data_IF_391928978869
#
_entry.id   IF_391928978869
#
_cell.length_a   1.000
_cell.length_b   1.000
_cell.length_c   1.000
_cell.angle_alpha   90.00
_cell.angle_beta   90.00
_cell.angle_gamma   90.00
#
_symmetry.space_group_name_H-M   'P 1'
#
loop_
_entity.id
_entity.type
_entity.pdbx_description
1 polymer ?
#
# COMPACT_ATOMS: atom_id res chain seq x y z
N UNK A 1 -42.26 -22.65 9.42
CA UNK A 1 -41.44 -24.52 9.00
C UNK A 1 -40.75 -24.95 9.42
N UNK A 2 -40.84 -25.79 10.52
CA UNK A 2 -39.83 -26.50 11.43
C UNK A 2 -40.46 -27.95 11.29
N UNK A 3 -39.12 -28.74 11.46
CA UNK A 3 -39.42 -30.03 10.48
C UNK A 3 -38.85 -31.06 11.75
N UNK A 4 -39.74 -31.78 12.51
CA UNK A 4 -39.30 -32.58 13.55
C UNK A 4 -39.30 -34.21 13.06
N UNK A 5 -38.10 -34.79 13.13
CA UNK A 5 -37.47 -36.03 13.60
C UNK A 5 -36.33 -36.75 13.85
N UNK A 6 -36.29 -37.34 15.10
CA UNK A 6 -37.07 -38.65 15.49
C UNK A 6 -36.67 -39.93 15.27
N UNK A 7 -35.21 -40.53 15.39
CA UNK A 7 -34.84 -41.84 15.19
C UNK A 7 -34.12 -42.13 16.32
N UNK A 8 -34.27 -42.85 17.60
CA UNK A 8 -34.08 -44.27 17.75
C UNK A 8 -32.81 -44.48 18.21
N UNK A 9 -32.75 -44.79 19.42
CA UNK A 9 -31.59 -46.11 19.54
C UNK A 9 -31.89 -47.43 18.90
N UNK A 10 -30.80 -47.93 19.14
CA UNK A 10 -30.63 -49.30 18.78
C UNK A 10 -28.63 -49.50 19.88
N UNK A 11 -28.69 -50.39 20.68
CA UNK A 11 -27.94 -50.80 21.11
C UNK A 11 -27.30 -51.74 20.53
N UNK A 12 -25.86 -52.08 20.88
CA UNK A 12 -24.65 -53.50 19.97
C UNK A 12 -23.61 -53.56 21.28
N UNK A 13 -23.78 -54.22 22.27
CA UNK A 13 -22.64 -54.93 23.27
C UNK A 13 -21.43 -55.78 22.05
N UNK A 14 -20.37 -55.74 22.04
CA UNK A 14 -19.97 -56.74 21.28
C UNK A 14 -18.49 -56.26 20.92
N UNK A 15 -17.69 -57.21 22.20
CA UNK A 15 -16.37 -57.73 21.67
C UNK A 15 -15.13 -56.73 21.64
N UNK A 16 -14.07 -56.63 22.52
CA UNK A 16 -13.17 -56.34 22.46
C UNK A 16 -12.50 -56.95 21.48
N UNK A 17 -11.04 -56.53 20.45
CA UNK A 17 -10.08 -57.43 20.36
C UNK A 17 -8.98 -56.95 21.57
N UNK A 18 -8.47 -57.36 21.89
CA UNK A 18 -6.67 -57.26 22.35
C UNK A 18 -6.12 -56.02 21.51
N UNK A 19 -5.74 -55.14 21.79
CA UNK A 19 -4.74 -54.03 21.21
C UNK A 19 -3.48 -54.25 21.35
N UNK A 20 -3.09 -55.33 21.19
CA UNK A 20 -1.13 -55.61 21.87
C UNK A 20 -0.73 -55.15 20.23
N UNK A 21 -0.10 -53.85 19.69
CA UNK A 21 0.18 -53.57 18.52
C UNK A 21 -0.29 -52.00 17.88
N UNK A 22 -0.31 -51.17 18.27
CA UNK A 22 -0.42 -50.03 18.46
C UNK A 22 0.38 -48.62 18.33
N UNK A 23 1.50 -49.28 19.05
CA UNK A 23 3.07 -48.59 19.19
C UNK A 23 4.04 -47.99 17.68
N UNK A 24 3.97 -48.84 17.15
CA UNK A 24 4.86 -48.48 15.85
C UNK A 24 4.24 -47.95 14.69
N UNK A 25 3.05 -47.74 14.66
CA UNK A 25 2.41 -46.83 13.42
C UNK A 25 2.42 -45.52 13.70
N UNK A 26 2.29 -45.47 15.29
CA UNK A 26 2.00 -43.87 15.75
C UNK A 26 3.04 -43.05 15.76
N UNK A 27 4.48 -43.36 16.03
CA UNK A 27 6.24 -42.88 15.47
C UNK A 27 6.01 -42.81 14.74
N UNK A 28 5.56 -43.62 12.89
CA UNK A 28 5.85 -43.49 11.65
C UNK A 28 5.00 -42.30 11.71
N UNK A 29 3.59 -42.21 12.05
CA UNK A 29 2.84 -40.89 11.30
C UNK A 29 3.06 -39.66 11.79
N UNK A 30 4.01 -39.76 12.95
CA UNK A 30 4.56 -38.48 13.56
C UNK A 30 5.44 -38.16 12.20
N UNK A 31 6.65 -38.97 12.16
CA UNK A 31 7.77 -38.42 10.89
C UNK A 31 7.04 -37.86 10.23
N UNK A 32 5.95 -38.54 9.58
CA UNK A 32 5.43 -38.59 8.24
C UNK A 32 4.87 -37.29 8.14
N UNK A 33 4.11 -36.69 8.87
CA UNK A 33 3.95 -35.18 9.05
C UNK A 33 5.07 -34.25 9.46
N UNK A 34 6.21 -34.54 9.75
CA UNK A 34 7.48 -33.79 9.97
C UNK A 34 8.42 -33.42 8.60
N UNK A 35 8.01 -34.58 8.27
CA UNK A 35 8.61 -34.82 6.32
C UNK A 35 7.61 -33.60 5.59
N UNK A 36 6.30 -33.78 5.53
CA UNK A 36 5.86 -32.94 4.98
C UNK A 36 5.73 -31.61 5.23
N UNK A 37 5.29 -31.33 6.70
CA UNK A 37 5.87 -29.75 6.56
C UNK A 37 7.47 -29.56 6.13
N UNK A 38 8.24 -30.13 5.90
CA UNK A 38 9.73 -29.58 5.68
C UNK A 38 9.65 -29.26 4.29
N UNK A 39 9.14 -30.41 3.42
CA UNK A 39 8.60 -29.96 2.17
C UNK A 39 8.01 -29.25 1.97
N UNK A 40 7.07 -29.16 2.30
CA UNK A 40 5.78 -27.77 2.59
C UNK A 40 6.90 -26.45 2.57
N UNK A 41 7.78 -26.24 3.52
CA UNK A 41 8.12 -25.34 4.28
C UNK A 41 9.58 -24.81 3.09
N UNK A 42 10.20 -25.45 2.66
CA UNK A 42 11.11 -25.67 1.43
C UNK A 42 10.60 -25.47 -0.09
N UNK A 43 9.08 -25.63 -0.27
CA UNK A 43 8.26 -25.09 -1.23
C UNK A 43 8.22 -23.87 -1.57
N UNK A 44 7.52 -23.39 -0.20
CA UNK A 44 7.22 -22.16 -0.25
C UNK A 44 8.10 -20.94 -0.01
N UNK A 45 9.57 -21.53 0.39
CA UNK A 45 10.80 -21.30 0.56
C UNK A 45 11.81 -20.42 -0.86
N UNK A 46 11.05 -21.84 -2.02
CA UNK A 46 11.86 -21.83 -3.40
C UNK A 46 10.60 -21.07 -4.36
N UNK A 47 9.17 -21.14 -4.04
CA UNK A 47 8.22 -20.38 -4.42
C UNK A 47 8.53 -18.53 -4.08
N UNK A 48 8.85 -18.60 -2.52
CA UNK A 48 9.35 -16.94 -2.84
C UNK A 48 10.67 -16.31 -3.32
N UNK A 49 11.44 -17.84 -3.64
CA UNK A 49 12.71 -17.14 -4.30
C UNK A 49 12.25 -17.03 -5.75
N UNK A 50 11.67 -17.32 -6.72
CA UNK A 50 11.25 -17.60 -7.55
C UNK A 50 10.22 -16.15 -8.47
N UNK A 51 9.98 -15.68 -6.95
CA UNK A 51 8.56 -14.32 -7.19
C UNK A 51 9.97 -12.97 -7.21
N UNK A 52 9.52 -12.47 -8.59
CA UNK A 52 10.73 -11.25 -8.67
C UNK A 52 10.31 -10.34 -7.61
N UNK A 53 11.58 -9.44 -6.70
CA UNK A 53 10.63 -8.52 -6.04
C UNK A 53 10.33 -7.36 -6.58
N UNK A 54 10.12 -7.16 -7.60
CA UNK A 54 9.44 -5.76 -8.18
C UNK A 54 8.29 -6.35 -8.39
N UNK A 55 7.57 -7.71 -8.15
CA UNK A 55 6.28 -7.89 -8.22
C UNK A 55 5.37 -7.80 -7.11
N UNK A 56 6.47 -8.06 -5.85
CA UNK A 56 5.86 -7.70 -4.84
C UNK A 56 5.62 -6.24 -3.62
N UNK A 57 6.67 -5.55 -4.80
CA UNK A 57 6.61 -4.20 -4.36
C UNK A 57 5.43 -3.36 -5.06
N UNK A 58 5.09 -3.73 -6.45
CA UNK A 58 3.95 -3.46 -6.78
C UNK A 58 2.89 -3.59 -6.59
N UNK A 59 2.25 -4.67 -5.77
CA UNK A 59 1.45 -5.35 -5.36
C UNK A 59 1.16 -4.68 -3.94
N UNK A 60 2.20 -4.35 -2.94
CA UNK A 60 2.02 -3.45 -1.83
C UNK A 60 2.07 -2.17 -1.85
N UNK A 61 2.31 -1.41 -2.76
CA UNK A 61 1.87 -0.45 -4.29
C UNK A 61 0.23 -0.08 -4.15
N UNK A 62 0.19 -1.39 -5.14
CA UNK A 62 -1.49 -0.98 -5.23
C UNK A 62 -2.12 -1.54 -4.25
N UNK A 63 -2.03 -2.16 -3.28
CA UNK A 63 -3.13 -1.83 -1.74
C UNK A 63 -2.54 -0.92 -1.42
N UNK A 64 -1.84 -0.29 -1.03
CA UNK A 64 -1.26 0.87 -0.19
C UNK A 64 -2.48 2.02 -0.88
N UNK A 65 -2.41 2.20 -2.52
CA UNK A 65 -3.32 3.01 -2.91
C UNK A 65 -5.02 2.52 -2.77
N UNK A 66 -5.05 1.44 -3.13
CA UNK A 66 -6.86 1.09 -2.56
C UNK A 66 -7.11 1.61 -1.03
N UNK A 67 -6.05 1.36 -0.18
CA UNK A 67 -6.27 1.89 1.00
C UNK A 67 -6.54 3.25 1.36
N UNK A 68 -5.76 3.71 0.40
CA UNK A 68 -6.17 5.58 0.21
C UNK A 68 -7.30 6.11 -0.27
N UNK A 69 -7.81 5.33 -1.20
CA UNK A 69 -9.15 5.52 -1.88
C UNK A 69 -9.86 4.97 -0.58
N UNK A 70 -10.19 4.19 -0.26
CA UNK A 70 -11.34 3.85 0.79
C UNK A 70 -11.08 4.81 2.16
N UNK A 71 -10.09 5.31 2.06
CA UNK A 71 -9.79 6.83 3.11
C UNK A 71 -10.54 7.63 3.09
N UNK A 72 -10.16 8.02 1.57
CA UNK A 72 -10.54 9.21 0.95
C UNK A 72 -12.42 9.17 0.98
N UNK A 73 -13.16 7.73 0.63
CA UNK A 73 -14.21 7.93 1.06
C UNK A 73 -14.87 7.72 2.05
N UNK A 74 -14.28 7.79 3.34
CA UNK A 74 -14.33 7.32 4.93
C UNK A 74 -14.79 8.97 5.52
N UNK A 75 -13.22 9.53 4.58
CA UNK A 75 -13.27 10.76 5.13
C UNK A 75 -14.45 11.81 4.57
N UNK A 76 -14.72 11.33 3.42
CA UNK A 76 -16.13 11.92 2.82
C UNK A 76 -17.03 11.72 3.59
N UNK A 77 -17.49 10.97 4.26
CA UNK A 77 -18.94 10.52 5.12
C UNK A 77 -18.48 11.30 6.15
N UNK A 78 -17.17 10.98 6.91
CA UNK A 78 -16.73 11.60 8.12
C UNK A 78 -17.56 13.45 7.85
N UNK A 79 -17.09 13.76 6.70
CA UNK A 79 -17.29 15.26 6.43
C UNK A 79 -18.59 15.52 6.77
N UNK A 80 -19.66 14.67 5.89
CA UNK A 80 -21.14 14.68 5.97
C UNK A 80 -21.62 14.17 7.28
N UNK A 81 -20.88 13.94 8.14
CA UNK A 81 -21.62 13.59 9.70
C UNK A 81 -20.77 14.14 10.56
N UNK A 82 -19.74 15.25 10.08
CA UNK A 82 -19.24 15.93 10.96
C UNK A 82 -19.69 16.87 11.85
N UNK A 83 -21.09 17.36 11.52
CA UNK A 83 -21.99 18.06 12.13
C UNK A 83 -22.92 17.56 12.92
N UNK A 84 -23.21 16.44 13.00
CA UNK A 84 -23.65 15.90 14.53
C UNK A 84 -23.46 15.53 15.18
N UNK A 85 -21.75 14.59 15.63
CA UNK A 85 -21.44 14.26 16.75
C UNK A 85 -20.08 14.72 16.82
N UNK A 86 -19.28 15.53 17.01
CA UNK A 86 -18.19 16.06 16.99
C UNK A 86 -17.42 15.34 17.90
N UNK A 87 -17.67 15.14 18.89
CA UNK A 87 -16.27 13.89 19.31
C UNK A 87 -16.45 12.66 18.74
N UNK A 88 -17.28 11.80 18.50
CA UNK A 88 -17.24 10.64 17.39
C UNK A 88 -16.45 10.99 16.06
N UNK A 89 -16.27 12.57 15.49
CA UNK A 89 -15.73 12.79 14.50
C UNK A 89 -14.37 13.08 15.07
N UNK A 90 -14.05 13.41 16.02
CA UNK A 90 -12.50 13.92 16.31
C UNK A 90 -11.90 12.42 16.64
N UNK A 91 -12.40 11.05 17.31
CA UNK A 91 -12.01 9.79 17.71
C UNK A 91 -11.77 8.91 15.76
N UNK A 92 -12.84 9.20 15.39
CA UNK A 92 -12.75 8.67 13.82
C UNK A 92 -11.67 9.34 12.94
N UNK A 93 -11.92 10.56 12.93
CA UNK A 93 -10.02 11.68 11.83
C UNK A 93 -9.41 11.09 13.38
N UNK A 94 -9.03 10.78 14.35
CA UNK A 94 -7.81 10.19 14.51
C UNK A 94 -7.30 9.18 14.42
N UNK A 95 -8.15 8.10 14.22
CA UNK A 95 -7.78 6.72 13.35
C UNK A 95 -7.61 6.76 12.23
N UNK A 96 -8.33 7.26 11.43
CA UNK A 96 -8.51 7.68 10.72
C UNK A 96 -6.76 8.15 9.88
N UNK A 97 -6.38 9.07 10.50
CA UNK A 97 -4.92 9.55 10.71
C UNK A 97 -3.92 8.74 10.87
N UNK A 98 -4.03 7.80 11.30
CA UNK A 98 -3.42 7.01 11.72
C UNK A 98 -3.14 5.70 10.47
N UNK A 99 -4.59 5.39 9.98
CA UNK A 99 -4.03 4.46 8.88
C UNK A 99 -3.55 4.95 7.70
N UNK A 100 -3.96 6.47 7.53
CA UNK A 100 -2.89 6.75 6.67
C UNK A 100 -1.53 6.83 6.49
N UNK A 101 -0.94 7.32 7.66
CA UNK A 101 0.33 6.97 7.77
C UNK A 101 0.66 5.63 7.91
N UNK A 102 -0.11 4.80 8.08
CA UNK A 102 0.85 3.59 7.99
C UNK A 102 0.60 2.71 6.28
N UNK A 103 -0.53 3.69 5.72
CA UNK A 103 -1.22 3.09 4.49
C UNK A 103 0.36 4.05 3.37
N UNK A 104 0.71 5.08 3.55
CA UNK A 104 1.78 6.20 2.85
C UNK A 104 3.21 5.22 3.73
N UNK A 105 3.29 4.94 4.56
CA UNK A 105 4.44 4.17 5.41
C UNK A 105 4.55 2.84 4.17
N UNK A 106 3.48 2.53 3.83
CA UNK A 106 3.68 0.77 3.16
C UNK A 106 4.04 1.45 1.91
N UNK A 107 3.52 2.31 1.06
CA UNK A 107 3.72 3.05 -0.25
C UNK A 107 4.91 3.18 -0.46
N UNK A 108 6.07 3.74 0.64
CA UNK A 108 7.10 4.11 0.99
C UNK A 108 8.17 3.29 0.53
N UNK A 109 8.07 2.32 1.89
CA UNK A 109 8.56 1.02 1.46
C UNK A 109 8.31 -0.13 0.57
N UNK A 110 7.31 0.18 -0.28
CA UNK A 110 7.10 -0.46 -1.41
C UNK A 110 7.93 -0.13 -2.74
N UNK A 111 8.40 1.20 -2.48
CA UNK A 111 8.85 2.58 -3.69
C UNK A 111 10.17 2.76 -3.57
N UNK A 112 10.96 2.19 -2.04
CA UNK A 112 12.21 2.56 -1.89
C UNK A 112 13.39 1.69 -2.38
N UNK A 113 12.75 0.29 -2.66
CA UNK A 113 13.83 -0.46 -2.80
C UNK A 113 14.58 -0.67 -3.71
N UNK A 114 14.76 0.58 -4.50
CA UNK A 114 15.98 -0.17 -6.33
C UNK A 114 16.83 0.73 -5.62
N UNK A 115 17.39 1.87 -4.56
CA UNK A 115 18.74 1.77 -4.12
C UNK A 115 19.39 1.09 -3.43
N UNK A 116 18.81 0.77 -2.02
CA UNK A 116 19.47 0.32 -1.17
C UNK A 116 20.19 -1.42 -1.63
N UNK A 117 19.65 -2.37 -2.56
CA UNK A 117 20.29 -3.36 -2.81
C UNK A 117 21.91 -3.35 -3.39
N UNK A 118 22.51 -1.83 -2.91
CA UNK A 118 24.08 -2.10 -3.46
C UNK A 118 24.43 -2.42 -1.77
N UNK A 119 23.97 -2.03 -1.07
CA UNK A 119 24.84 -2.09 0.75
C UNK A 119 23.50 -2.36 1.64
N UNK A 120 23.84 -4.47 1.24
CA UNK A 120 23.36 -4.50 2.13
C UNK A 120 22.75 -3.63 3.90
N UNK A 121 21.72 -4.06 4.51
CA UNK A 121 21.01 -3.81 5.75
C UNK A 121 20.68 -5.36 6.08
N UNK A 122 21.12 -6.25 6.71
CA UNK A 122 21.07 -7.05 7.59
C UNK A 122 20.14 -6.76 8.82
N UNK A 123 18.55 -7.49 8.93
CA UNK A 123 17.94 -7.72 9.76
C UNK A 123 17.66 -6.41 11.00
N UNK A 124 16.34 -5.57 11.11
CA UNK A 124 16.03 -5.21 12.17
C UNK A 124 14.63 -5.68 12.18
N UNK A 125 14.59 -6.72 13.18
CA UNK A 125 12.89 -7.03 13.74
C UNK A 125 12.42 -5.58 14.41
N UNK A 126 10.91 -5.83 14.43
CA UNK A 126 10.30 -4.80 15.23
C UNK A 126 10.75 -4.64 16.74
N UNK A 127 11.31 -3.45 17.05
CA UNK A 127 11.38 -3.17 18.73
C UNK A 127 10.53 -2.83 19.19
N UNK A 128 9.25 -3.11 19.51
CA UNK A 128 8.06 -2.35 20.85
C UNK A 128 8.97 -2.07 21.56
N UNK A 129 9.13 -0.49 21.70
CA UNK A 129 10.00 0.51 23.32
C UNK A 129 10.39 1.91 23.07
N UNK A 130 9.25 2.17 24.27
CA UNK A 130 9.00 3.25 24.24
C UNK A 130 10.44 4.76 24.00
N UNK A 131 9.75 5.91 23.98
CA UNK A 131 10.50 7.05 25.15
C UNK A 131 11.82 7.71 24.69
N UNK A 132 11.94 9.07 24.06
CA UNK A 132 13.13 9.63 23.55
C UNK A 132 13.15 11.13 23.40
N UNK A 133 12.23 11.96 23.89
CA UNK A 133 11.84 13.61 22.99
C UNK A 133 13.70 14.04 23.03
N UNK A 134 13.48 15.04 21.51
CA UNK A 134 14.23 15.64 21.95
C UNK A 134 13.27 17.29 20.68
N UNK A 135 13.39 18.15 20.82
CA UNK A 135 12.51 18.87 20.25
C UNK A 135 13.37 19.76 19.36
N UNK A 136 12.85 20.09 18.57
CA UNK A 136 13.54 21.38 17.67
C UNK A 136 12.21 22.57 17.25
N UNK A 137 12.35 22.85 17.85
CA UNK A 137 10.97 24.70 17.63
C UNK A 137 11.76 25.27 15.80
N UNK A 138 10.96 25.31 15.19
CA UNK A 138 11.35 26.55 13.73
C UNK A 138 9.48 26.84 13.68
N UNK A 139 10.12 28.27 13.98
CA UNK A 139 9.05 29.11 13.63
C UNK A 139 9.06 29.27 12.38
N UNK A 140 7.63 29.17 11.58
CA UNK A 140 8.27 30.24 10.19
C UNK A 140 6.62 30.39 9.70
N UNK A 141 6.43 31.90 10.53
CA UNK A 141 5.51 32.86 10.00
C UNK A 141 5.36 33.03 8.28
N UNK A 142 4.59 32.67 7.29
CA UNK A 142 3.89 33.18 6.12
C UNK A 142 3.02 33.01 5.74
N UNK A 143 2.03 33.62 5.19
CA UNK A 143 0.66 33.33 4.53
C UNK A 143 0.69 34.94 3.51
N UNK A 144 -0.09 34.84 2.87
CA UNK A 144 -0.47 34.39 1.89
C UNK A 144 0.05 34.79 0.23
N UNK A 145 0.26 33.44 -1.14
CA UNK A 145 0.00 34.65 -2.16
C UNK A 145 -1.27 34.08 -2.71
N UNK A 146 -1.77 34.63 -3.49
CA UNK A 146 -3.21 34.82 -4.73
C UNK A 146 -2.43 34.82 -5.75
N UNK A 147 -3.02 33.78 -6.62
CA UNK A 147 -2.77 33.32 -7.70
C UNK A 147 -4.09 33.01 -8.56
N UNK A 148 -4.73 33.55 -9.13
CA UNK A 148 -5.75 33.88 -9.89
C UNK A 148 -5.50 33.05 -11.01
N UNK A 149 -5.42 31.69 -11.65
CA UNK A 149 -5.54 31.54 -12.88
C UNK A 149 -6.62 30.41 -13.04
N UNK A 150 -8.10 31.53 -13.79
CA UNK A 150 -8.53 30.57 -14.70
C UNK A 150 -8.39 30.33 -16.16
N UNK A 151 -8.75 28.73 -16.35
CA UNK A 151 -8.22 28.51 -17.58
C UNK A 151 -9.41 28.25 -18.57
N UNK A 152 -9.78 28.84 -19.63
CA UNK A 152 -10.51 28.57 -20.25
C UNK A 152 -10.36 27.08 -21.48
N UNK A 153 -11.82 26.08 -21.26
CA UNK A 153 -11.45 25.16 -22.32
C UNK A 153 -12.61 25.05 -23.61
N UNK A 154 -12.30 25.38 -24.85
CA UNK A 154 -12.42 24.28 -25.43
C UNK A 154 -11.93 24.62 -26.67
N UNK A 155 -11.66 23.60 -27.63
CA UNK A 155 -12.67 23.13 -28.78
C UNK A 155 -12.67 21.75 -28.93
N UNK A 156 -13.84 21.30 -29.49
CA UNK A 156 -14.04 19.74 -30.10
C UNK A 156 -13.70 19.98 -31.49
N UNK A 157 -13.68 18.79 -32.22
CA UNK A 157 -13.91 18.17 -33.19
C UNK A 157 -12.92 17.14 -33.74
N UNK A 158 -13.32 15.69 -33.71
CA UNK A 158 -14.10 14.92 -34.10
C UNK A 158 -14.13 14.43 -35.39
N UNK A 159 -13.79 12.92 -36.07
CA UNK A 159 -13.43 12.92 -37.52
C UNK A 159 -12.40 11.92 -38.26
N UNK A 160 -11.74 10.91 -38.06
CA UNK A 160 -11.24 9.93 -38.76
C UNK A 160 -12.15 9.80 -40.46
N UNK A 161 -11.47 9.58 -41.45
CA UNK A 161 -10.37 8.20 -41.08
C UNK A 161 -9.39 8.03 -42.39
N UNK A 162 -8.49 7.53 -42.65
CA UNK A 162 -7.74 7.04 -43.54
C UNK A 162 -7.17 5.59 -43.19
N UNK A 163 -7.40 4.55 -43.51
CA UNK A 163 -6.31 3.17 -43.43
C UNK A 163 -5.93 3.00 -44.73
N UNK A 164 -4.60 2.31 -44.49
CA UNK A 164 -4.10 1.77 -46.06
C UNK A 164 -4.22 0.29 -45.49
N UNK A 165 -4.85 -0.85 -46.38
CA UNK A 165 -4.57 -1.95 -46.46
C UNK A 165 -3.46 -2.36 -46.57
N UNK A 166 -2.57 -3.34 -45.67
CA UNK A 166 -1.53 -3.76 -45.73
C UNK A 166 -2.06 -5.48 -45.60
N UNK A 167 -3.06 -6.00 -46.42
CA UNK A 167 -2.91 -7.28 -46.67
C UNK A 167 -0.73 -8.50 -47.65
N UNK A 168 -0.50 -8.52 -46.69
CA UNK A 168 1.08 -9.07 -46.24
C UNK A 168 0.87 -10.58 -45.09
N UNK A 169 0.26 -11.31 -45.63
CA UNK A 169 1.04 -12.73 -45.02
C UNK A 169 2.21 -13.21 -45.09
N UNK A 170 3.47 -12.84 -44.43
CA UNK A 170 3.99 -13.18 -43.82
C UNK A 170 4.88 -13.98 -42.93
N UNK A 171 4.50 -15.26 -42.88
CA UNK A 171 4.91 -16.68 -42.27
C UNK A 171 6.85 -16.41 -42.14
N UNK A 172 7.03 -15.92 -40.44
CA UNK A 172 8.49 -16.30 -39.37
C UNK A 172 8.78 -17.39 -38.90
N UNK A 173 8.61 -18.12 -38.61
CA UNK A 173 9.65 -19.12 -38.92
C UNK A 173 10.78 -17.99 -38.55
N UNK A 174 11.44 -18.58 -37.33
CA UNK A 174 13.05 -18.41 -37.11
C UNK A 174 14.38 -18.09 -37.59
N UNK A 175 14.45 -17.28 -36.57
CA UNK A 175 15.95 -17.61 -36.10
C UNK A 175 16.65 -16.65 -36.70
N UNK A 176 17.07 -15.79 -37.51
CA UNK A 176 18.31 -14.74 -37.82
C UNK A 176 18.31 -13.56 -37.47
N UNK A 177 18.65 -13.59 -35.86
CA UNK A 177 19.75 -12.40 -35.56
C UNK A 177 19.90 -11.37 -36.81
N UNK A 178 19.47 -10.45 -36.98
CA UNK A 178 19.92 -9.53 -38.37
C UNK A 178 20.82 -8.91 -37.37
N UNK A 179 22.21 -9.76 -38.51
CA UNK A 179 23.56 -9.01 -38.41
C UNK A 179 23.72 -7.56 -38.79
N UNK A 180 22.69 -6.56 -39.09
CA UNK A 180 22.67 -5.75 -39.30
C UNK A 180 22.72 -4.42 -38.10
N UNK A 181 23.88 -3.41 -37.66
CA UNK A 181 24.44 -2.96 -36.38
C UNK A 181 23.58 -1.50 -36.35
N UNK A 182 22.54 -1.42 -37.66
CA UNK A 182 21.83 0.35 -37.78
C UNK A 182 20.25 0.10 -37.17
N UNK A 183 20.28 -1.66 -37.32
CA UNK A 183 18.85 -2.01 -36.63
C UNK A 183 19.04 -2.15 -34.82
N UNK A 184 20.15 -2.64 -34.67
CA UNK A 184 20.79 -2.73 -33.01
C UNK A 184 20.54 -1.35 -32.34
N UNK A 185 21.03 -0.22 -33.02
CA UNK A 185 21.24 1.13 -32.92
C UNK A 185 20.03 1.69 -32.64
N UNK A 186 18.76 1.63 -33.89
CA UNK A 186 17.42 1.64 -33.00
C UNK A 186 16.73 1.13 -31.61
N UNK A 187 16.69 -0.36 -31.57
CA UNK A 187 16.76 -1.31 -30.83
C UNK A 187 16.62 -0.98 -29.42
N UNK A 188 18.45 -0.55 -29.62
CA UNK A 188 19.08 0.24 -28.06
C UNK A 188 18.07 1.52 -27.98
N UNK A 189 18.00 2.38 -28.84
CA UNK A 189 17.73 3.33 -28.53
C UNK A 189 15.80 3.40 -28.00
N UNK A 190 14.69 2.40 -28.64
CA UNK A 190 13.60 2.63 -28.14
C UNK A 190 13.58 1.34 -26.79
N UNK A 191 14.51 0.47 -26.34
CA UNK A 191 15.14 0.39 -25.25
C UNK A 191 14.88 1.30 -24.22
N UNK A 192 15.62 1.92 -24.27
CA UNK A 192 16.20 3.44 -23.35
C UNK A 192 14.78 3.88 -23.19
N UNK A 193 14.34 4.46 -24.32
CA UNK A 193 13.11 5.74 -24.06
C UNK A 193 12.16 5.16 -23.49
N UNK A 194 11.75 3.53 -23.75
CA UNK A 194 11.00 2.63 -22.93
C UNK A 194 11.04 2.62 -21.62
N UNK A 195 12.63 2.28 -20.81
CA UNK A 195 12.90 2.57 -19.90
C UNK A 195 12.65 4.10 -18.98
N UNK A 196 13.04 5.04 -19.89
CA UNK A 196 13.01 6.39 -19.52
C UNK A 196 11.19 6.88 -18.91
N UNK A 197 10.61 6.02 -20.38
CA UNK A 197 8.90 6.46 -19.89
C UNK A 197 8.63 5.64 -18.88
N UNK A 198 9.00 4.95 -18.34
CA UNK A 198 8.48 3.82 -17.63
C UNK A 198 8.86 4.33 -16.19
N UNK A 199 9.83 4.93 -15.69
CA UNK A 199 11.13 5.30 -14.62
C UNK A 199 9.82 6.85 -14.33
N UNK A 200 9.65 7.59 -15.48
CA UNK A 200 8.49 8.87 -15.50
C UNK A 200 7.68 8.39 -15.28
N UNK A 201 6.79 7.62 -15.22
CA UNK A 201 5.74 7.31 -15.15
C UNK A 201 5.76 7.06 -14.17
N UNK A 202 6.13 5.91 -13.30
CA UNK A 202 6.58 5.58 -11.76
C UNK A 202 6.67 6.70 -11.02
N UNK A 203 7.23 7.49 -11.28
CA UNK A 203 7.97 9.26 -10.60
C UNK A 203 6.03 9.90 -10.45
N UNK A 204 4.99 9.93 -11.46
CA UNK A 204 4.30 10.66 -11.86
C UNK A 204 3.51 10.19 -10.79
N UNK A 205 2.69 8.70 -10.83
CA UNK A 205 2.18 7.87 -9.80
C UNK A 205 2.22 8.22 -8.58
N UNK A 206 3.83 7.89 -8.16
CA UNK A 206 4.53 8.42 -6.85
C UNK A 206 4.44 9.91 -6.43
N UNK A 207 3.86 11.07 -7.14
CA UNK A 207 4.30 12.15 -6.76
C UNK A 207 2.31 12.07 -6.71
N UNK A 208 1.33 12.11 -7.48
CA UNK A 208 0.02 11.59 -7.58
C UNK A 208 -0.57 11.59 -6.16
N UNK A 209 0.07 9.91 -5.63
CA UNK A 209 0.16 9.38 -4.31
C UNK A 209 0.42 10.57 -3.06
N UNK A 210 1.25 10.74 -2.91
CA UNK A 210 1.24 11.88 -2.22
C UNK A 210 0.99 13.08 -2.29
N UNK A 211 0.53 13.66 -3.30
CA UNK A 211 -0.33 14.73 -3.26
C UNK A 211 -1.78 14.61 -2.86
N UNK A 212 -2.09 13.31 -3.06
CA UNK A 212 -3.57 12.87 -2.77
C UNK A 212 -3.45 12.68 -1.22
N UNK A 213 -2.61 11.80 -0.96
CA UNK A 213 -2.20 11.69 0.98
C UNK A 213 -2.32 13.30 1.90
N UNK A 214 -1.85 13.94 0.81
CA UNK A 214 -1.15 15.76 2.03
C UNK A 214 -3.00 16.12 1.67
N UNK A 215 -3.45 15.86 0.69
CA UNK A 215 -4.96 16.68 0.74
C UNK A 215 -5.69 15.80 1.64
N UNK A 216 -5.63 14.58 1.86
CA UNK A 216 -6.53 13.90 3.03
C UNK A 216 -6.31 14.37 4.10
N UNK A 217 -4.94 14.45 4.36
CA UNK A 217 -4.08 14.56 5.55
C UNK A 217 -4.43 16.08 6.05
N UNK A 218 -4.76 16.98 4.81
CA UNK A 218 -4.94 18.46 5.12
C UNK A 218 -6.87 18.05 5.82
N UNK A 219 -7.49 17.53 4.95
CA UNK A 219 -8.91 17.36 5.80
C UNK A 219 -9.30 16.47 6.83
N UNK A 220 -8.07 15.94 6.92
CA UNK A 220 -8.21 15.18 8.35
C UNK A 220 -7.90 15.90 9.57
N UNK A 221 -6.89 16.96 9.42
CA UNK A 221 -6.66 18.24 10.39
C UNK A 221 -7.83 19.10 10.18
N UNK A 222 -8.66 19.54 9.29
CA UNK A 222 -9.66 20.61 9.23
C UNK A 222 -10.77 20.17 10.07
N UNK A 223 -11.09 18.95 9.58
CA UNK A 223 -12.09 18.12 10.43
C UNK A 223 -11.80 17.88 12.28
N UNK A 224 -10.65 17.73 12.25
CA UNK A 224 -10.27 17.68 14.00
C UNK A 224 -10.54 18.80 14.40
N UNK A 225 -9.70 20.23 13.92
CA UNK A 225 -9.50 21.77 13.70
C UNK A 225 -11.35 21.79 14.55
N UNK A 226 -12.09 21.43 13.36
CA UNK A 226 -13.54 21.90 13.43
C UNK A 226 -14.16 21.22 14.74
N UNK A 227 -13.89 20.00 14.66
CA UNK A 227 -14.37 19.70 15.93
C UNK A 227 -13.73 19.91 17.24
N UNK A 228 -12.79 20.44 17.60
CA UNK A 228 -11.86 20.90 18.61
C UNK A 228 -13.14 22.54 18.89
N UNK A 229 -12.70 23.42 17.52
CA UNK A 229 -13.48 24.89 18.28
C UNK A 229 -14.60 24.50 18.36
N UNK A 230 -15.59 23.20 17.99
CA UNK A 230 -17.32 23.12 18.76
C UNK A 230 -17.18 22.47 19.99
N UNK A 231 -16.28 22.15 20.73
CA UNK A 231 -15.30 21.10 21.88
C UNK A 231 -15.24 22.13 22.76
N UNK A 232 -14.70 23.03 22.92
CA UNK A 232 -14.21 24.28 23.41
C UNK A 232 -15.40 25.00 24.79
N UNK A 233 -16.48 23.89 24.06
CA UNK A 233 -17.99 24.10 25.35
C UNK A 233 -18.66 23.04 25.77
N UNK A 234 -17.16 21.92 26.22
CA UNK A 234 -17.54 20.97 27.41
C UNK A 234 -17.20 19.48 26.83
N UNK A 235 -16.84 18.93 25.56
CA UNK A 235 -17.11 17.26 25.65
C UNK A 235 -15.90 16.79 25.57
N UNK A 236 -14.70 16.97 25.00
CA UNK A 236 -13.33 16.43 24.67
C UNK A 236 -12.85 16.03 25.63
N UNK A 237 -12.03 15.52 26.37
CA UNK A 237 -10.91 15.17 27.48
C UNK A 237 -9.63 15.51 26.74
N UNK A 238 -8.97 16.02 27.80
CA UNK A 238 -7.65 16.50 27.70
C UNK A 238 -6.53 15.45 26.99
N UNK A 239 -6.66 13.92 27.24
CA UNK A 239 -5.90 13.13 26.64
C UNK A 239 -6.34 12.80 25.52
N UNK A 240 -7.81 12.94 24.53
CA UNK A 240 -8.23 12.95 23.28
C UNK A 240 -7.56 13.75 22.99
N UNK A 241 -7.69 15.15 22.92
CA UNK A 241 -7.44 16.70 22.04
C UNK A 241 -5.46 15.72 22.07
N UNK A 242 -4.83 15.34 23.07
CA UNK A 242 -3.88 14.79 22.88
C UNK A 242 -3.17 13.80 22.12
N UNK A 243 -4.10 13.05 22.38
CA UNK A 243 -4.47 11.64 21.55
C UNK A 243 -4.37 12.08 19.59
N UNK A 244 -5.04 12.86 19.20
CA UNK A 244 -5.70 13.36 18.13
C UNK A 244 -4.68 14.11 17.70
N UNK A 245 -3.63 15.07 18.44
CA UNK A 245 -2.37 16.21 17.43
C UNK A 245 -1.24 14.97 17.73
N UNK A 246 -1.24 13.87 18.32
CA UNK A 246 -0.02 13.09 18.09
C UNK A 246 -0.35 12.56 16.92
N UNK A 247 -1.67 11.77 16.55
CA UNK A 247 -1.84 11.58 15.36
C UNK A 247 -1.96 12.09 14.11
N UNK A 248 -2.01 13.19 14.86
CA UNK A 248 -2.10 14.09 12.69
C UNK A 248 -0.19 14.88 12.61
N UNK A 249 0.61 14.93 13.89
CA UNK A 249 1.88 14.81 14.10
C UNK A 249 2.86 13.20 13.18
N UNK A 250 2.05 12.37 13.80
CA UNK A 250 2.73 11.24 12.86
C UNK A 250 2.50 10.96 11.73
N UNK A 251 0.98 11.19 11.21
CA UNK A 251 0.98 11.37 10.23
C UNK A 251 1.40 11.94 9.05
N UNK A 252 1.34 13.69 9.33
CA UNK A 252 2.37 14.67 8.68
C UNK A 252 3.88 14.07 8.76
N UNK A 253 4.29 13.34 9.83
CA UNK A 253 5.58 12.76 9.57
C UNK A 253 6.07 11.78 8.48
N UNK A 254 5.15 10.47 8.49
CA UNK A 254 5.04 9.76 7.69
C UNK A 254 5.10 9.96 6.35
N UNK A 255 3.91 11.50 6.18
CA UNK A 255 4.19 11.91 4.52
C UNK A 255 5.30 12.36 4.23
N UNK A 256 5.84 13.40 4.83
CA UNK A 256 7.16 13.85 4.88
C UNK A 256 8.37 12.81 4.63
N UNK A 257 8.32 11.96 5.51
CA UNK A 257 9.56 10.78 5.11
C UNK A 257 9.24 9.90 4.25
N UNK A 258 8.18 9.56 3.75
CA UNK A 258 7.65 8.95 2.53
C UNK A 258 8.07 10.02 1.34
N UNK A 259 7.60 11.13 1.56
CA UNK A 259 7.93 12.49 0.45
C UNK A 259 9.30 12.40 0.12
N UNK A 260 10.22 12.03 0.80
CA UNK A 260 11.67 12.18 0.99
C UNK A 260 12.37 11.18 0.27
N UNK A 261 11.85 9.76 0.64
CA UNK A 261 12.62 7.93 0.41
C UNK A 261 11.96 8.19 -1.11
N UNK A 262 10.59 8.70 -1.41
CA UNK A 262 10.58 8.45 -2.67
C UNK A 262 10.79 9.76 -3.83
N UNK A 263 11.27 11.01 -3.60
CA UNK A 263 12.15 11.99 -4.67
C UNK A 263 13.47 12.24 -3.89
N UNK A 264 14.27 11.48 -3.92
CA UNK A 264 15.97 11.65 -3.44
C UNK A 264 16.59 13.00 -4.19
N UNK A 265 15.90 13.37 -5.08
CA UNK A 265 16.29 14.39 -6.38
C UNK A 265 16.45 15.32 -5.98
N UNK A 266 15.83 15.80 -5.21
CA UNK A 266 15.26 17.51 -5.20
C UNK A 266 15.67 17.74 -4.01
N UNK A 267 16.68 16.94 -3.18
CA UNK A 267 17.32 17.94 -1.94
C UNK A 267 18.97 17.85 -2.04
N UNK A 268 19.43 18.52 -3.02
CA UNK A 268 20.85 18.96 -3.16
C UNK A 268 20.52 20.27 -4.59
N UNK A 269 20.75 21.60 -3.29
CA UNK A 269 21.67 22.87 -3.30
C UNK A 269 20.62 23.56 -3.05
N UNK A 270 21.39 24.07 -1.81
CA UNK A 270 21.20 25.05 -1.18
C UNK A 270 23.03 25.97 -0.67
#
# INVERSE_FOLDING_TARGET
MNVAALFASLSTPGSAPAATGGAITRGDKATERDKAKLDEARAALQALKSRPPTQAAEERKALARKKVDQLKARIRMLQMSASMDPKATARMAAQLARELGAAVKAYASAGGSTAELGLASAGAAPATGEAGAQGAQGDADNAPADGEAADAITPAATTDPTTPDTTGNGRAEDGKTSADPYRRLIDEGNARSAALAKRNSESDADREFLTQAKGLANALKAALRQAQNRQDTEDLSPAERQAADKASADMDREIAEAGASLNPGVFVTA
#
